data_IF_664405099230
#
_entry.id   IF_664405099230
#
_cell.length_a   1.000
_cell.length_b   1.000
_cell.length_c   1.000
_cell.angle_alpha   90.00
_cell.angle_beta   90.00
_cell.angle_gamma   90.00
#
_symmetry.space_group_name_H-M   'P 1'
#
loop_
_entity.id
_entity.type
_entity.pdbx_description
1 polymer ?
#
# COMPACT_ATOMS: atom_id res chain seq x y z
N UNK A 1 21.49 -27.09 -18.00
CA UNK A 1 22.19 -26.71 -16.73
C UNK A 1 21.50 -25.61 -16.14
N UNK A 2 19.98 -26.29 -15.50
CA UNK A 2 19.28 -25.47 -15.02
C UNK A 2 20.24 -24.47 -13.55
N UNK A 3 20.49 -23.09 -14.05
CA UNK A 3 20.94 -22.37 -12.85
C UNK A 3 19.37 -21.83 -11.88
N UNK A 4 19.50 -23.21 -10.64
CA UNK A 4 18.84 -22.18 -9.53
C UNK A 4 18.75 -21.33 -9.40
N UNK A 5 17.98 -20.04 -9.31
CA UNK A 5 17.84 -19.05 -9.11
C UNK A 5 17.79 -18.44 -7.91
N UNK A 6 18.07 -18.27 -6.76
CA UNK A 6 17.81 -18.31 -5.49
C UNK A 6 17.03 -16.47 -5.23
N UNK A 7 15.80 -16.22 -5.28
CA UNK A 7 15.17 -15.07 -5.09
C UNK A 7 14.68 -14.45 -3.61
N UNK A 8 15.47 -13.58 -2.85
CA UNK A 8 15.39 -12.96 -1.88
C UNK A 8 14.06 -12.40 -1.68
N UNK A 9 13.43 -12.55 -0.91
CA UNK A 9 11.80 -12.10 -0.92
C UNK A 9 11.76 -10.85 0.23
N UNK A 10 12.45 -11.27 1.40
CA UNK A 10 12.52 -10.60 2.90
C UNK A 10 13.97 -10.17 3.02
N UNK A 11 14.44 -9.23 4.17
CA UNK A 11 15.66 -8.78 4.36
C UNK A 11 15.64 -7.91 5.37
N UNK A 12 15.56 -8.11 6.68
CA UNK A 12 15.10 -7.08 7.53
C UNK A 12 16.29 -6.71 8.87
N UNK A 13 16.41 -6.32 9.62
CA UNK A 13 16.71 -6.07 10.66
C UNK A 13 15.88 -5.40 12.02
N UNK A 14 15.27 -6.03 13.10
CA UNK A 14 14.53 -5.93 13.97
C UNK A 14 15.78 -5.30 15.33
N UNK A 15 15.03 -4.49 15.16
CA UNK A 15 15.49 -3.69 16.87
C UNK A 15 14.69 -3.29 17.98
N UNK A 16 14.52 -3.44 19.14
CA UNK A 16 13.75 -3.40 20.43
C UNK A 16 14.53 -2.43 20.78
N UNK A 17 13.87 -1.44 20.93
CA UNK A 17 14.95 0.41 21.59
C UNK A 17 14.59 -0.46 23.08
N UNK A 18 15.64 -0.12 23.63
CA UNK A 18 15.96 -0.62 25.28
C UNK A 18 15.08 0.36 26.10
N UNK A 19 14.40 -0.58 27.15
CA UNK A 19 13.74 0.52 28.34
C UNK A 19 12.38 0.96 27.52
N UNK A 20 11.66 0.28 26.34
CA UNK A 20 10.76 1.00 25.83
C UNK A 20 9.92 0.14 25.04
N UNK A 21 8.72 0.10 24.73
CA UNK A 21 7.49 -0.57 23.57
C UNK A 21 7.69 -0.10 22.18
N UNK A 22 9.15 0.58 22.15
CA UNK A 22 9.57 0.73 20.41
C UNK A 22 9.73 -0.71 19.84
N UNK A 23 9.51 -0.71 18.86
CA UNK A 23 10.23 -1.83 17.95
C UNK A 23 10.38 -1.15 16.36
N UNK A 24 11.82 -1.08 16.44
CA UNK A 24 11.79 -0.47 14.86
C UNK A 24 12.36 -2.02 13.62
N UNK A 25 11.76 -1.63 12.62
CA UNK A 25 12.13 -3.00 11.53
C UNK A 25 12.90 -2.01 10.54
N UNK A 26 14.14 -2.72 9.72
CA UNK A 26 14.56 -1.79 8.68
C UNK A 26 15.33 -2.64 7.62
N UNK A 27 15.05 -2.40 6.89
CA UNK A 27 15.13 -3.21 5.43
C UNK A 27 14.00 -3.77 4.73
N UNK A 28 13.98 -4.85 3.33
CA UNK A 28 13.05 -5.29 3.02
C UNK A 28 11.68 -6.41 3.64
N UNK A 29 10.91 -5.62 3.62
CA UNK A 29 9.58 -6.04 4.51
C UNK A 29 8.48 -5.75 3.77
N UNK A 30 7.23 -6.74 4.38
CA UNK A 30 6.13 -6.87 4.08
C UNK A 30 5.77 -5.76 4.65
N UNK A 31 4.66 -4.66 3.68
CA UNK A 31 3.55 -3.78 4.43
C UNK A 31 2.74 -3.96 3.85
N UNK A 32 1.66 -3.95 4.71
CA UNK A 32 -0.09 -4.05 4.00
C UNK A 32 -1.08 -2.86 4.92
N UNK A 33 -1.77 -2.26 4.28
CA UNK A 33 -2.60 -1.48 5.21
C UNK A 33 -3.47 -2.11 5.52
N UNK A 34 -4.50 -1.90 6.85
CA UNK A 34 -5.46 -2.25 7.44
C UNK A 34 -7.14 -3.05 6.65
N UNK A 35 -7.36 -4.04 6.66
CA UNK A 35 -8.70 -4.78 6.43
C UNK A 35 -9.07 -5.59 7.10
N UNK A 36 -10.49 -5.77 6.98
CA UNK A 36 -11.30 -6.71 7.77
C UNK A 36 -12.10 -7.01 7.04
N UNK A 37 -13.51 -5.92 6.30
CA UNK A 37 -14.00 -6.76 5.30
C UNK A 37 -13.22 -7.65 3.90
N UNK A 38 -12.41 -6.55 3.19
CA UNK A 38 -12.18 -7.21 2.64
C UNK A 38 -11.06 -8.37 2.40
N UNK A 39 -10.82 -9.11 0.89
CA UNK A 39 -10.09 -10.32 1.31
C UNK A 39 -8.46 -9.60 1.18
N UNK A 40 -8.29 -8.20 1.09
CA UNK A 40 -6.96 -8.04 1.68
C UNK A 40 -6.94 -6.78 1.43
N UNK A 41 -5.48 -5.57 1.64
CA UNK A 41 -5.53 -4.31 1.50
C UNK A 41 -5.72 -4.01 0.26
N UNK A 42 -6.77 -2.68 0.22
CA UNK A 42 -7.04 -2.33 -1.26
C UNK A 42 -6.57 -1.39 -1.95
N UNK A 43 -5.36 -0.73 -1.10
CA UNK A 43 -4.24 0.23 -1.97
C UNK A 43 -3.03 0.26 -1.92
N UNK A 44 -2.55 -0.33 -1.05
CA UNK A 44 -1.27 -1.04 -0.49
C UNK A 44 -1.03 -2.08 0.09
N UNK A 45 0.24 -3.05 -0.55
CA UNK A 45 0.43 -4.21 -0.01
C UNK A 45 1.58 -4.73 -0.98
N UNK A 46 2.82 -4.24 -0.85
CA UNK A 46 4.02 -4.84 -1.00
C UNK A 46 5.28 -5.30 0.01
N UNK A 47 6.23 -6.06 -0.69
CA UNK A 47 7.33 -6.53 -0.16
C UNK A 47 8.43 -5.02 -0.68
N UNK A 48 8.94 -4.53 0.24
CA UNK A 48 9.10 -3.05 0.00
C UNK A 48 10.53 -2.92 1.07
N UNK A 49 11.59 -1.71 0.73
CA UNK A 49 12.43 -1.65 1.11
C UNK A 49 11.67 -0.09 2.29
N UNK A 50 11.98 -0.61 3.33
CA UNK A 50 11.19 0.58 4.46
C UNK A 50 11.88 0.66 5.84
N UNK A 51 11.32 1.33 6.61
CA UNK A 51 11.85 1.66 8.32
C UNK A 51 10.36 1.72 8.25
N UNK A 52 10.03 0.68 9.64
CA UNK A 52 8.64 0.58 10.25
C UNK A 52 9.22 0.77 12.04
N UNK A 53 8.25 1.96 12.32
CA UNK A 53 8.33 1.89 13.78
C UNK A 53 6.72 1.69 14.65
N UNK A 54 6.64 0.72 15.56
CA UNK A 54 5.33 -0.03 16.03
C UNK A 54 5.61 0.51 17.91
N UNK A 55 4.45 0.91 17.88
CA UNK A 55 4.11 1.30 19.63
C UNK A 55 3.74 0.81 20.01
N UNK A 56 3.57 -0.55 21.38
CA UNK A 56 1.89 -0.71 22.07
C UNK A 56 1.90 0.37 23.16
N UNK A 57 0.72 0.98 23.24
CA UNK A 57 0.52 2.47 24.18
C UNK A 57 -0.21 1.23 25.21
N UNK A 58 -0.83 0.26 25.39
CA UNK A 58 -1.73 -0.11 26.19
C UNK A 58 -1.98 -1.54 25.50
N UNK A 59 -3.11 -2.45 25.90
CA UNK A 59 -3.98 -3.66 25.58
C UNK A 59 -4.47 -3.56 24.35
N UNK A 60 -5.18 -2.19 24.35
CA UNK A 60 -6.40 -1.64 23.70
C UNK A 60 -6.01 -0.59 22.44
N UNK A 61 -4.69 -0.23 22.85
CA UNK A 61 -3.77 0.53 21.76
C UNK A 61 -2.82 0.82 20.88
N UNK A 62 -2.05 0.53 19.90
CA UNK A 62 -1.23 0.26 19.08
C UNK A 62 -1.08 1.64 18.45
N UNK A 63 0.35 1.85 17.56
CA UNK A 63 0.39 2.51 16.30
C UNK A 63 2.07 1.75 15.86
N UNK A 64 1.57 1.88 14.35
CA UNK A 64 2.69 1.97 13.20
C UNK A 64 2.69 2.81 12.18
N UNK A 65 4.26 3.70 12.36
CA UNK A 65 4.25 4.48 11.18
C UNK A 65 5.10 3.96 10.34
N UNK A 66 5.26 4.11 9.53
CA UNK A 66 6.30 3.53 8.00
C UNK A 66 6.48 4.93 7.13
N UNK A 67 7.93 4.63 6.70
CA UNK A 67 8.68 5.23 5.62
C UNK A 67 8.54 4.15 4.61
N UNK A 68 8.33 3.98 3.16
CA UNK A 68 8.64 2.75 2.77
C UNK A 68 9.01 3.22 1.04
N UNK A 69 10.13 3.08 0.77
CA UNK A 69 10.40 3.02 -0.91
C UNK A 69 10.02 2.03 -1.98
N UNK A 70 8.56 2.17 -2.54
CA UNK A 70 8.67 1.13 -3.00
C UNK A 70 8.83 1.17 -4.91
N UNK A 71 9.67 2.41 -5.17
CA UNK A 71 10.72 2.55 -6.58
C UNK A 71 11.52 3.29 -6.17
N UNK A 72 12.89 2.89 -6.88
CA UNK A 72 13.88 3.58 -7.06
C UNK A 72 14.81 3.71 -8.13
N UNK A 73 14.36 4.50 -8.93
CA UNK A 73 15.18 4.83 -10.35
C UNK A 73 16.27 5.16 -10.32
N UNK A 74 16.70 5.44 -9.05
CA UNK A 74 18.56 5.77 -9.56
C UNK A 74 19.41 4.81 -9.77
N UNK A 75 19.04 3.17 -10.07
CA UNK A 75 19.66 2.36 -10.22
C UNK A 75 19.86 2.04 -11.67
N UNK A 76 19.24 3.00 -12.44
CA UNK A 76 19.05 2.09 -14.44
C UNK A 76 20.68 3.13 -14.46
N UNK A 77 21.41 2.71 -14.85
CA UNK A 77 22.72 3.12 -15.34
C UNK A 77 22.64 4.21 -16.26
N UNK A 78 23.61 4.24 -17.05
CA UNK A 78 24.30 5.25 -17.76
C UNK A 78 24.11 5.23 -19.13
N UNK A 79 23.35 3.59 -19.43
CA UNK A 79 22.92 2.96 -21.04
C UNK A 79 22.18 4.27 -21.66
N UNK A 80 21.15 4.96 -20.93
CA UNK A 80 20.31 5.97 -21.30
C UNK A 80 20.40 7.37 -21.79
N UNK A 81 21.66 7.65 -21.54
CA UNK A 81 22.13 9.19 -21.75
C UNK A 81 21.11 9.91 -20.26
N UNK A 82 20.64 9.07 -19.22
CA UNK A 82 19.41 10.13 -18.51
C UNK A 82 20.54 10.72 -16.74
N UNK A 83 20.38 11.75 -16.44
CA UNK A 83 20.76 12.07 -15.53
C UNK A 83 20.40 11.74 -14.26
N UNK A 84 20.84 10.79 -13.32
CA UNK A 84 20.43 10.64 -12.38
C UNK A 84 19.97 11.59 -11.50
N UNK A 85 18.51 11.62 -10.95
CA UNK A 85 18.07 12.32 -10.81
C UNK A 85 16.97 11.87 -9.23
N UNK A 86 17.55 11.98 -8.36
CA UNK A 86 17.07 11.87 -6.57
C UNK A 86 15.66 11.83 -6.00
N UNK A 87 15.16 12.80 -6.91
CA UNK A 87 13.73 13.22 -7.18
C UNK A 87 12.96 12.23 -8.19
N UNK A 88 13.52 11.24 -8.77
CA UNK A 88 12.75 10.24 -9.72
C UNK A 88 12.20 8.90 -8.81
N UNK A 89 12.56 9.11 -7.56
CA UNK A 89 12.09 7.96 -6.70
C UNK A 89 10.52 8.26 -6.23
N UNK A 90 10.06 7.00 -5.86
CA UNK A 90 8.67 7.30 -5.05
C UNK A 90 8.80 6.79 -3.33
N UNK A 91 8.37 7.98 -2.69
CA UNK A 91 8.68 7.85 -1.26
C UNK A 91 7.16 7.95 -0.85
N UNK A 92 6.61 6.89 0.12
CA UNK A 92 5.54 6.77 0.50
C UNK A 92 5.58 7.05 2.53
N UNK A 93 4.88 7.55 3.05
CA UNK A 93 4.68 7.76 4.60
C UNK A 93 3.81 7.03 4.99
N UNK A 94 3.13 6.40 6.08
CA UNK A 94 1.41 6.39 6.42
C UNK A 94 1.84 5.81 8.21
N UNK A 95 0.48 5.88 8.52
CA UNK A 95 0.26 5.70 9.82
C UNK A 95 -0.64 4.30 9.71
N UNK A 96 -0.72 3.87 11.39
CA UNK A 96 -1.61 3.07 11.44
C UNK A 96 -2.16 2.89 12.74
N UNK A 97 -3.42 3.01 13.14
CA UNK A 97 -3.41 3.04 14.80
C UNK A 97 -4.85 1.91 15.12
N UNK A 98 -4.38 0.44 15.23
CA UNK A 98 -5.15 -0.27 15.74
C UNK A 98 -5.73 -0.06 17.49
N UNK A 99 -6.87 0.03 17.12
CA UNK A 99 -8.04 -0.23 18.13
C UNK A 99 -8.53 -1.46 18.94
N UNK A 100 -8.57 -2.03 19.80
CA UNK A 100 -8.88 -3.35 20.03
C UNK A 100 -9.74 -3.40 21.67
N UNK A 101 -10.73 -3.40 21.35
CA UNK A 101 -11.48 -3.82 22.51
C UNK A 101 -12.69 -5.00 22.73
N UNK A 102 -12.79 -5.12 23.64
CA UNK A 102 -14.25 -6.16 23.89
C UNK A 102 -15.38 -6.27 22.60
N UNK A 103 -14.66 -7.47 21.97
CA UNK A 103 -15.76 -7.15 20.47
C UNK A 103 -16.06 -6.45 19.32
N UNK A 104 -15.02 -5.32 19.25
CA UNK A 104 -14.96 -4.65 18.90
C UNK A 104 -13.35 -4.37 18.58
N UNK A 105 -13.27 -3.86 17.44
CA UNK A 105 -12.13 -3.18 16.57
C UNK A 105 -12.11 -2.37 15.72
N UNK A 106 -11.40 -1.34 15.42
CA UNK A 106 -10.94 -0.36 14.71
C UNK A 106 -9.38 0.25 14.24
N UNK A 107 -9.26 0.13 12.93
CA UNK A 107 -7.93 0.98 12.81
C UNK A 107 -8.13 2.02 11.77
N UNK A 108 -8.01 3.31 12.06
CA UNK A 108 -8.09 4.22 11.01
C UNK A 108 -6.40 4.31 11.04
N UNK A 109 -6.54 4.45 9.87
CA UNK A 109 -5.16 4.96 8.85
C UNK A 109 -4.96 5.67 8.10
N UNK A 110 -3.59 6.18 7.94
CA UNK A 110 -3.61 7.33 6.73
C UNK A 110 -1.72 7.19 5.87
N UNK A 111 -2.10 7.69 4.73
CA UNK A 111 -0.64 7.20 3.80
C UNK A 111 -0.60 8.67 3.13
N UNK A 112 0.92 8.85 3.01
CA UNK A 112 0.95 10.08 1.81
C UNK A 112 2.09 9.27 1.01
N UNK A 113 2.18 10.03 -0.56
CA UNK A 113 3.09 9.36 -1.37
C UNK A 113 3.63 10.76 -2.04
N UNK A 114 4.90 10.86 -2.10
CA UNK A 114 5.51 11.80 -3.06
C UNK A 114 6.02 11.00 -4.38
N UNK A 115 5.76 11.60 -5.31
CA UNK A 115 6.06 10.76 -6.75
C UNK A 115 6.95 11.56 -7.63
N UNK A 116 8.29 11.24 -8.08
CA UNK A 116 9.05 11.51 -8.95
C UNK A 116 8.42 11.41 -10.23
N UNK A 117 9.08 12.65 -11.20
CA UNK A 117 8.68 12.77 -12.50
C UNK A 117 8.78 11.67 -13.24
N UNK A 118 9.84 10.90 -13.11
CA UNK A 118 10.25 10.12 -13.87
C UNK A 118 9.82 8.57 -13.14
N UNK A 119 9.02 8.49 -11.93
CA UNK A 119 8.99 7.48 -11.34
C UNK A 119 8.31 6.10 -12.50
N UNK A 120 7.25 6.46 -13.18
CA UNK A 120 6.57 5.52 -14.13
C UNK A 120 6.54 5.90 -15.47
N UNK A 121 8.02 5.45 -15.97
CA UNK A 121 8.69 5.44 -17.18
C UNK A 121 8.48 4.53 -17.93
N UNK A 122 8.02 4.37 -19.20
CA UNK A 122 7.88 3.35 -19.91
C UNK A 122 8.71 2.93 -20.15
N UNK A 123 9.56 1.89 -19.53
CA UNK A 123 10.58 0.67 -20.06
C UNK A 123 10.38 -0.33 -20.99
N UNK A 124 11.22 -0.40 -22.05
CA UNK A 124 10.92 -1.45 -23.20
C UNK A 124 10.80 -2.83 -22.44
N UNK A 125 11.15 -2.99 -20.72
CA UNK A 125 10.92 -3.95 -20.02
C UNK A 125 9.47 -3.87 -19.32
N UNK A 126 8.93 -2.84 -19.75
CA UNK A 126 7.10 -3.30 -19.46
C UNK A 126 6.18 -4.12 -20.05
N UNK A 127 6.77 -5.03 -19.68
CA UNK A 127 5.69 -6.14 -20.17
C UNK A 127 4.79 -6.81 -19.11
N UNK A 128 3.28 -6.52 -19.66
CA UNK A 128 2.23 -6.32 -18.48
C UNK A 128 2.41 -5.63 -17.19
N UNK A 129 2.01 -6.08 -15.70
CA UNK A 129 1.82 -5.40 -14.61
C UNK A 129 3.65 -5.33 -13.87
N UNK A 130 4.56 -5.10 -14.58
CA UNK A 130 5.84 -5.03 -13.89
C UNK A 130 6.45 -3.70 -14.42
N UNK A 131 6.27 -2.68 -13.44
CA UNK A 131 7.42 -1.46 -13.65
C UNK A 131 8.47 -2.15 -12.94
N UNK A 132 9.87 -2.14 -13.84
CA UNK A 132 11.03 -2.71 -13.32
C UNK A 132 11.26 -3.45 -12.15
N UNK A 133 10.50 -4.68 -12.56
CA UNK A 133 10.92 -5.69 -12.10
C UNK A 133 10.25 -5.67 -10.75
N UNK A 134 9.21 -4.64 -10.37
CA UNK A 134 8.29 -4.63 -9.02
C UNK A 134 7.17 -5.70 -9.67
N UNK A 135 6.72 -6.85 -9.03
CA UNK A 135 5.56 -7.07 -9.22
C UNK A 135 4.58 -6.49 -8.35
N UNK A 136 4.00 -5.25 -8.99
CA UNK A 136 3.84 -3.81 -7.98
C UNK A 136 1.82 -3.64 -8.86
N UNK A 137 1.47 -4.73 -9.58
CA UNK A 137 0.56 -4.32 -10.77
C UNK A 137 -0.84 -4.02 -9.70
N UNK A 138 -0.59 -4.34 -8.13
CA UNK A 138 -1.85 -4.33 -7.12
C UNK A 138 -1.22 -3.31 -6.65
N UNK A 139 -0.24 -3.26 -5.85
CA UNK A 139 -0.13 -2.48 -5.04
C UNK A 139 0.30 -0.57 -5.37
N UNK A 140 0.06 -0.42 -6.91
CA UNK A 140 0.86 1.50 -7.24
C UNK A 140 -0.41 0.90 -8.47
N UNK A 141 -1.49 0.45 -8.80
CA UNK A 141 -2.73 0.34 -9.90
C UNK A 141 -3.57 1.47 -9.45
N UNK A 142 -3.76 2.07 -8.52
CA UNK A 142 -4.24 3.22 -8.08
C UNK A 142 -3.65 4.55 -8.33
N UNK A 143 -2.37 4.54 -8.43
CA UNK A 143 -1.19 5.55 -8.74
C UNK A 143 -1.02 5.84 -10.19
N UNK A 144 -1.43 5.08 -10.97
CA UNK A 144 -1.26 5.32 -12.37
C UNK A 144 -2.47 6.06 -13.23
N UNK A 145 -1.93 6.68 -14.09
CA UNK A 145 -2.73 7.55 -14.84
C UNK A 145 -3.31 6.44 -15.90
N UNK A 146 -4.26 5.94 -15.66
CA UNK A 146 -4.76 4.79 -16.49
C UNK A 146 -5.28 6.10 -17.97
N UNK A 147 -4.24 6.80 -18.43
CA UNK A 147 -4.91 6.51 -19.80
C UNK A 147 -4.42 6.03 -20.85
N UNK A 148 -4.62 5.66 -21.65
CA UNK A 148 -4.93 4.51 -22.98
C UNK A 148 -3.69 5.25 -23.68
N UNK A 149 -3.67 6.34 -23.96
CA UNK A 149 -3.11 6.94 -24.82
C UNK A 149 -1.49 7.50 -24.39
N UNK A 150 -1.11 7.23 -22.92
CA UNK A 150 0.00 7.57 -22.18
C UNK A 150 0.94 5.86 -22.04
N UNK A 151 -0.34 4.65 -22.58
CA UNK A 151 -0.14 3.69 -22.39
C UNK A 151 1.03 3.00 -24.26
N UNK A 152 0.01 3.82 -24.97
CA UNK A 152 0.68 3.52 -26.03
C UNK A 152 1.44 4.41 -26.79
N UNK A 153 2.24 5.37 -26.03
CA UNK A 153 3.35 6.25 -26.76
C UNK A 153 4.76 5.83 -25.80
N UNK A 154 5.80 6.15 -26.42
CA UNK A 154 7.31 6.02 -25.77
C UNK A 154 7.76 7.36 -24.96
N UNK A 155 6.31 8.33 -24.45
CA UNK A 155 6.49 9.30 -23.69
C UNK A 155 6.53 9.23 -22.55
N UNK A 156 7.37 9.58 -21.51
CA UNK A 156 7.56 9.32 -19.89
C UNK A 156 6.34 10.22 -19.51
N UNK A 157 5.78 9.51 -18.40
CA UNK A 157 5.02 10.67 -17.47
C UNK A 157 6.24 11.48 -16.81
N UNK A 158 6.22 12.77 -17.51
CA UNK A 158 7.10 13.80 -16.88
C UNK A 158 6.60 14.76 -16.07
N UNK A 159 5.76 14.04 -14.89
CA UNK A 159 5.52 14.56 -13.65
C UNK A 159 5.44 14.69 -12.70
N UNK A 160 5.49 15.58 -11.65
CA UNK A 160 5.67 14.79 -10.25
C UNK A 160 3.85 15.23 -9.97
N UNK A 161 4.07 14.39 -8.64
CA UNK A 161 3.12 13.76 -8.00
C UNK A 161 2.74 13.40 -6.65
N UNK A 162 1.49 13.99 -5.74
CA UNK A 162 1.96 13.64 -4.53
C UNK A 162 0.14 12.92 -4.54
N UNK A 163 0.70 12.03 -3.51
CA UNK A 163 -1.01 11.46 -3.04
C UNK A 163 -1.16 11.63 -1.88
N UNK A 164 -2.31 10.95 -1.46
CA UNK A 164 -2.42 10.83 -0.42
C UNK A 164 -3.80 9.79 -0.29
N UNK A 165 -4.26 8.93 1.09
CA UNK A 165 -5.42 8.41 1.46
C UNK A 165 -5.61 8.39 2.60
N UNK A 166 -6.93 8.03 3.33
CA UNK A 166 -7.17 7.72 4.71
C UNK A 166 -8.21 6.81 4.61
N UNK A 167 -8.00 5.89 5.54
CA UNK A 167 -9.44 4.68 5.85
C UNK A 167 -9.25 4.37 6.86
N UNK A 168 -10.51 3.65 7.08
CA UNK A 168 -10.88 2.85 8.30
C UNK A 168 -11.47 1.20 8.35
N UNK A 169 -10.74 0.72 9.09
CA UNK A 169 -11.27 -0.95 9.03
C UNK A 169 -11.50 -0.96 9.98
N UNK A 170 -12.83 -1.93 10.57
CA UNK A 170 -13.19 -2.47 11.59
C UNK A 170 -13.99 -3.53 12.17
N UNK A 171 -14.55 -4.23 12.70
CA UNK A 171 -15.20 -5.27 13.10
C UNK A 171 -15.51 -5.18 14.29
N UNK A 172 -17.26 -5.65 14.15
CA UNK A 172 -18.06 -5.98 15.85
C UNK A 172 -17.96 -7.14 15.67
N UNK A 173 -17.63 -7.90 16.59
CA UNK A 173 -18.05 -9.38 16.95
C UNK A 173 -18.66 -9.66 18.25
N UNK A 174 -19.05 -8.94 19.15
CA UNK A 174 -20.06 -8.53 20.61
C UNK A 174 -21.34 -8.68 19.85
N UNK A 175 -22.11 -9.27 19.13
CA UNK A 175 -22.87 -10.06 18.58
C UNK A 175 -22.87 -10.96 18.39
N UNK A 176 -22.38 -12.12 18.93
CA UNK A 176 -22.07 -13.64 18.84
C UNK A 176 -23.72 -14.23 17.99
N UNK A 177 -24.08 -15.10 17.44
CA UNK A 177 -22.99 -15.37 16.40
C UNK A 177 -22.90 -14.63 14.98
N UNK A 178 -23.04 -13.31 15.20
CA UNK A 178 -22.83 -12.31 13.99
C UNK A 178 -21.70 -11.95 14.19
N UNK A 179 -21.14 -11.54 13.20
CA UNK A 179 -20.32 -10.98 12.99
C UNK A 179 -20.09 -9.47 12.00
N UNK A 180 -19.30 -8.41 11.74
CA UNK A 180 -20.12 -7.26 11.12
C UNK A 180 -18.55 -6.57 10.70
N UNK A 181 -17.93 -6.25 9.84
CA UNK A 181 -16.48 -6.37 9.35
C UNK A 181 -16.77 -5.11 7.95
N UNK A 182 -16.07 -3.72 8.18
CA UNK A 182 -16.36 -2.82 6.94
C UNK A 182 -14.56 -2.32 6.76
N UNK A 183 -14.80 -2.04 5.18
CA UNK A 183 -13.47 -1.35 5.16
C UNK A 183 -13.40 0.08 4.23
N UNK A 184 -13.06 0.95 4.75
CA UNK A 184 -13.52 2.21 3.93
C UNK A 184 -11.64 2.83 3.76
N UNK A 185 -11.74 3.46 2.68
CA UNK A 185 -10.70 4.15 2.07
C UNK A 185 -11.05 5.26 1.27
N UNK A 186 -10.39 6.58 1.07
CA UNK A 186 -10.71 7.73 0.33
C UNK A 186 -9.37 7.96 -0.22
N UNK A 187 -8.78 8.22 -1.63
CA UNK A 187 -7.88 8.34 -1.82
C UNK A 187 -7.56 9.67 -3.23
N UNK A 188 -6.47 10.41 -3.01
CA UNK A 188 -6.33 11.55 -3.77
C UNK A 188 -5.18 11.46 -4.98
N UNK A 189 -4.76 11.92 -5.84
CA UNK A 189 -3.26 11.81 -6.14
C UNK A 189 -3.52 13.17 -7.09
N UNK A 190 -2.42 14.04 -7.07
CA UNK A 190 -2.53 15.38 -7.82
C UNK A 190 -0.99 15.04 -8.14
N UNK A 191 -1.10 16.07 -9.53
CA UNK A 191 0.41 16.07 -10.58
C UNK A 191 0.46 17.35 -10.69
N UNK A 192 1.74 17.60 -11.36
CA UNK A 192 1.78 18.96 -11.72
C UNK A 192 1.37 19.26 -13.25
N UNK A 193 1.19 17.94 -14.11
CA UNK A 193 -0.25 17.80 -14.78
C UNK A 193 -1.17 17.82 -14.29
N UNK A 194 -2.70 18.30 -14.23
CA UNK A 194 -3.77 18.48 -13.40
C UNK A 194 -4.89 17.75 -14.18
N UNK A 195 -4.35 17.11 -15.60
CA UNK A 195 -5.18 16.42 -16.33
C UNK A 195 -5.12 15.12 -15.83
N UNK A 196 -4.20 14.70 -14.85
CA UNK A 196 -3.36 13.17 -14.69
C UNK A 196 -4.53 13.24 -12.94
N UNK A 197 -5.22 14.62 -12.58
CA UNK A 197 -5.35 14.01 -11.17
C UNK A 197 -6.49 13.30 -10.97
N UNK A 198 -6.50 12.38 -10.03
CA UNK A 198 -7.91 11.86 -9.25
C UNK A 198 -8.23 11.51 -8.34
N UNK A 199 -9.18 11.14 -8.29
CA UNK A 199 -9.61 10.91 -6.57
C UNK A 199 -11.03 10.27 -6.47
N UNK A 200 -10.57 9.23 -5.42
CA UNK A 200 -11.92 7.84 -5.41
C UNK A 200 -12.00 7.79 -3.83
N UNK A 201 -13.03 6.74 -3.69
CA UNK A 201 -13.38 6.35 -2.60
C UNK A 201 -13.72 5.03 -2.88
N UNK A 202 -13.68 3.98 -1.48
CA UNK A 202 -13.50 2.53 -1.62
C UNK A 202 -14.60 2.43 -0.24
N UNK A 203 -15.88 1.57 -0.51
CA UNK A 203 -16.26 0.80 0.92
C UNK A 203 -16.81 -0.89 0.50
N UNK A 204 -16.43 -1.86 2.03
CA UNK A 204 -16.83 -3.02 1.84
C UNK A 204 -17.00 -3.42 2.96
N UNK A 205 -18.05 -4.17 2.84
CA UNK A 205 -18.96 -4.65 4.22
C UNK A 205 -19.18 -6.38 4.20
N UNK A 206 -18.63 -6.76 5.08
CA UNK A 206 -19.08 -8.11 5.39
C UNK A 206 -19.64 -8.37 6.65
N UNK A 207 -20.70 -9.12 6.73
CA UNK A 207 -22.10 -9.92 7.33
C UNK A 207 -21.82 -11.24 7.12
N UNK A 208 -21.22 -11.59 8.58
CA UNK A 208 -20.74 -12.83 9.14
C UNK A 208 -22.33 -13.67 10.15
N UNK A 209 -22.43 -14.84 10.05
CA UNK A 209 -23.33 -15.68 10.78
C UNK A 209 -22.53 -16.83 10.85
N UNK A 210 -22.02 -17.52 11.96
CA UNK A 210 -21.15 -18.49 13.04
C UNK A 210 -22.21 -19.31 13.05
N UNK A 211 -21.89 -20.55 12.16
CA UNK A 211 -22.95 -21.95 12.63
C UNK A 211 -21.32 -23.18 13.39
N UNK A 212 -22.37 -23.82 14.19
CA UNK A 212 -20.85 -24.63 14.69
C UNK A 212 -20.24 -25.36 13.43
N UNK A 213 -20.60 -25.68 12.31
CA UNK A 213 -19.95 -26.31 11.30
C UNK A 213 -19.46 -25.67 9.91
N UNK A 214 -20.09 -24.49 10.15
CA UNK A 214 -19.49 -23.46 9.22
C UNK A 214 -19.76 -21.72 9.04
N UNK A 215 -19.64 -20.94 8.68
CA UNK A 215 -19.63 -19.56 8.59
C UNK A 215 -20.14 -18.86 7.33
N UNK A 216 -21.63 -18.32 7.34
CA UNK A 216 -22.08 -17.90 6.38
C UNK A 216 -21.71 -16.32 6.37
N UNK A 217 -21.31 -15.98 5.13
CA UNK A 217 -21.00 -14.40 4.82
C UNK A 217 -21.82 -13.84 3.45
N UNK A 218 -22.31 -12.69 3.75
CA UNK A 218 -22.39 -11.91 2.78
C UNK A 218 -21.59 -10.93 2.41
N UNK A 219 -20.95 -10.84 0.99
CA UNK A 219 -20.16 -9.63 1.05
C UNK A 219 -20.41 -8.51 -0.03
N UNK A 220 -20.14 -7.31 -0.06
CA UNK A 220 -20.66 -6.05 -1.01
C UNK A 220 -19.75 -5.36 -0.46
N UNK A 221 -19.28 -4.46 -1.89
CA UNK A 221 -18.62 -3.46 -2.05
C UNK A 221 -18.54 -2.73 -2.97
N UNK A 222 -18.23 -1.10 -2.85
CA UNK A 222 -19.16 -0.19 -3.91
C UNK A 222 -17.54 1.09 -4.18
N UNK A 223 -17.03 1.45 -5.30
CA UNK A 223 -15.81 1.91 -5.26
C UNK A 223 -16.79 3.08 -6.11
N UNK A 224 -16.22 4.72 -5.78
CA UNK A 224 -16.82 5.86 -6.73
C UNK A 224 -16.19 5.73 -8.15
N UNK A 225 -15.33 5.40 -8.17
CA UNK A 225 -14.58 5.41 -9.99
C UNK A 225 -13.89 6.76 -10.48
N UNK A 226 -13.31 7.06 -11.25
CA UNK A 226 -13.33 8.39 -11.51
C UNK A 226 -12.69 8.53 -12.49
#
# INVERSE_FOLDING_TARGET
ADASIVKLKRAFIDWRVPNTDLKLRMGIQGIGLPYMAMGGPTVFQSDVAAITASYVFNENAAMTAFWARPYNDNYVGDADGYQKNFMDNMDMAGLMVPLTFDGFKLTPWGMFASIGSNTFRKNDNYVGNKINGVNGGYALSGLFPLRADLMSHKEKLNAYGTAWWGGLSGEITKWDPFRIAWDFSYGNVTYDDGSLNRSGWLAGLLLEYKLDWTKLGLYGWYSSGD
#
